data_IF_693412587106
#
_entry.id   IF_693412587106
#
_cell.length_a   1.000
_cell.length_b   1.000
_cell.length_c   1.000
_cell.angle_alpha   90.00
_cell.angle_beta   90.00
_cell.angle_gamma   90.00
#
_symmetry.space_group_name_H-M   'P 1'
#
loop_
_entity.id
_entity.type
_entity.pdbx_description
1 polymer ?
#
# COMPACT_ATOMS: atom_id res chain seq x y z
N UNK A 1 12.77 -1.87 -3.37
CA UNK A 1 11.67 -1.65 -3.17
C UNK A 1 11.57 -1.89 -1.57
N UNK A 2 11.32 -0.75 -1.03
CA UNK A 2 10.47 -0.87 0.62
C UNK A 2 9.13 -1.16 0.20
N UNK A 3 8.85 -1.89 1.91
CA UNK A 3 7.35 -1.58 2.61
C UNK A 3 7.42 -0.94 4.28
N UNK A 4 5.86 -0.50 4.16
CA UNK A 4 5.92 0.32 5.00
C UNK A 4 4.61 -0.26 5.63
N UNK A 5 4.52 -0.13 6.97
CA UNK A 5 3.22 0.30 7.73
C UNK A 5 2.99 1.60 7.74
N UNK A 6 1.91 2.38 7.32
CA UNK A 6 1.04 3.56 7.44
C UNK A 6 0.01 3.91 8.04
N UNK A 7 0.19 4.73 9.30
CA UNK A 7 -0.97 4.95 10.04
C UNK A 7 -1.76 6.29 9.17
N UNK A 8 -3.43 6.23 9.31
CA UNK A 8 -3.65 7.21 8.75
C UNK A 8 -5.13 7.87 9.30
N UNK A 9 -5.80 8.28 8.95
CA UNK A 9 -7.01 9.09 9.48
C UNK A 9 -8.32 8.96 8.82
N UNK A 10 -9.60 8.28 9.41
CA UNK A 10 -10.82 8.32 8.80
C UNK A 10 -11.60 9.21 9.96
N UNK A 11 -11.73 10.71 9.96
CA UNK A 11 -12.15 11.32 11.47
C UNK A 11 -11.81 11.26 12.26
N UNK A 12 -12.09 10.68 13.35
CA UNK A 12 -11.53 10.03 14.83
C UNK A 12 -11.29 8.68 14.61
N UNK A 13 -10.89 7.64 13.82
CA UNK A 13 -10.70 6.61 13.43
C UNK A 13 -8.90 6.86 13.27
N UNK A 14 -8.12 6.18 13.72
CA UNK A 14 -7.01 5.13 13.39
C UNK A 14 -7.14 4.33 12.65
N UNK A 15 -6.76 4.49 11.04
CA UNK A 15 -6.40 3.66 10.21
C UNK A 15 -5.20 3.31 10.03
N UNK A 16 -5.08 1.73 9.55
CA UNK A 16 -3.93 1.05 9.38
C UNK A 16 -3.42 1.07 7.79
N UNK A 17 -2.33 1.09 7.14
CA UNK A 17 -2.60 1.00 5.87
C UNK A 17 -1.12 0.22 5.21
N UNK A 18 -1.09 -0.18 4.32
CA UNK A 18 0.45 -0.96 3.88
C UNK A 18 0.69 -0.27 2.42
N UNK A 19 2.03 0.25 2.49
CA UNK A 19 2.43 0.88 1.05
C UNK A 19 3.81 0.41 0.92
N UNK A 20 3.61 -0.23 -0.53
CA UNK A 20 5.30 -0.84 -1.50
C UNK A 20 5.31 0.37 -2.08
N UNK A 21 6.60 0.85 -2.15
CA UNK A 21 7.22 1.87 -3.12
C UNK A 21 8.61 1.09 -3.63
N UNK A 22 9.00 1.50 -5.07
CA UNK A 22 10.72 1.49 -5.34
C UNK A 22 11.16 3.37 -4.73
N UNK A 23 11.84 2.56 -3.36
CA UNK A 23 12.56 3.60 -3.60
C UNK A 23 13.50 4.23 -4.06
N UNK A 24 13.98 3.71 -5.23
CA UNK A 24 15.12 4.53 -6.43
C UNK A 24 14.20 5.46 -7.11
N UNK A 25 13.48 5.35 -7.17
CA UNK A 25 12.46 6.13 -8.44
C UNK A 25 11.46 7.75 -7.89
N UNK A 26 12.50 8.65 -8.11
CA UNK A 26 11.94 10.05 -7.23
C UNK A 26 11.13 10.86 -7.87
N UNK A 27 10.94 10.55 -9.77
CA UNK A 27 9.71 11.17 -10.43
C UNK A 27 8.41 11.06 -9.82
N UNK A 28 6.96 11.74 -10.29
CA UNK A 28 6.03 11.33 -10.23
C UNK A 28 5.13 10.44 -10.75
N UNK A 29 4.43 9.36 -10.45
CA UNK A 29 4.08 8.26 -10.72
C UNK A 29 2.64 7.67 -10.12
N UNK A 30 2.31 6.96 -11.28
CA UNK A 30 0.72 6.45 -10.65
C UNK A 30 0.61 6.12 -9.34
N UNK A 31 -0.38 5.94 -8.44
CA UNK A 31 -0.93 5.46 -7.37
C UNK A 31 -1.70 4.63 -7.75
N UNK A 32 -1.91 3.22 -7.18
CA UNK A 32 -2.84 2.75 -6.99
C UNK A 32 -2.88 1.89 -5.54
N UNK A 33 -4.46 1.75 -5.34
CA UNK A 33 -5.38 1.77 -3.96
C UNK A 33 -5.46 0.45 -4.25
N UNK A 34 -5.13 -0.38 -3.42
CA UNK A 34 -5.82 -1.83 -3.35
C UNK A 34 -6.12 -1.70 -2.56
N UNK A 35 -7.75 -2.26 -2.12
CA UNK A 35 -8.53 -3.00 -1.57
C UNK A 35 -9.08 -3.77 -0.61
N UNK A 36 -8.50 -4.36 0.30
CA UNK A 36 -8.63 -5.74 1.00
C UNK A 36 -9.85 -6.54 0.51
N UNK A 37 -9.91 -7.53 0.37
CA UNK A 37 -11.29 -8.37 0.73
C UNK A 37 -11.83 -8.45 2.60
N UNK A 38 -13.20 -9.44 2.34
CA UNK A 38 -14.04 -9.00 3.83
C UNK A 38 -13.02 -9.06 5.26
N UNK A 39 -12.62 -10.02 4.72
CA UNK A 39 -10.87 -10.11 5.84
C UNK A 39 -10.12 -9.07 6.60
N UNK A 40 -10.03 -8.16 6.14
CA UNK A 40 -9.06 -7.01 5.93
C UNK A 40 -8.03 -6.93 5.80
N UNK A 41 -6.74 -6.04 5.97
CA UNK A 41 -5.29 -5.77 5.22
C UNK A 41 -4.67 -6.93 5.50
N UNK A 42 -5.01 -8.32 5.13
CA UNK A 42 -3.69 -9.47 4.75
C UNK A 42 -2.82 -9.74 4.15
N UNK A 43 -1.74 -10.97 4.54
CA UNK A 43 -1.23 -11.10 3.58
C UNK A 43 -1.21 -11.05 2.27
N UNK A 44 -2.72 -11.58 1.75
CA UNK A 44 -3.14 -11.49 -0.07
C UNK A 44 -2.86 -10.14 -0.59
N UNK A 45 -3.73 -9.13 0.00
CA UNK A 45 -4.18 -7.68 -0.33
C UNK A 45 -2.33 -7.16 -0.11
N UNK A 46 -1.35 -7.50 0.62
CA UNK A 46 -0.23 -6.95 0.97
C UNK A 46 0.32 -7.67 -0.37
N UNK A 47 0.89 -8.87 -0.32
CA UNK A 47 1.50 -9.38 -1.53
C UNK A 47 0.94 -9.27 -3.23
N UNK A 48 -0.61 -7.97 -3.27
CA UNK A 48 -0.67 -7.75 -4.59
C UNK A 48 -0.33 -6.35 -4.75
N UNK A 49 -0.59 -5.55 -3.61
CA UNK A 49 0.19 -4.47 -3.52
C UNK A 49 2.17 -4.33 -4.43
N UNK A 50 2.56 -5.15 -3.52
CA UNK A 50 4.21 -5.76 -3.94
C UNK A 50 4.12 -5.99 -5.03
N UNK A 51 3.42 -6.84 -6.11
CA UNK A 51 3.59 -7.29 -7.28
C UNK A 51 3.29 -5.62 -8.40
N UNK A 52 2.78 -4.93 -8.18
CA UNK A 52 2.20 -3.68 -8.41
C UNK A 52 3.22 -2.96 -8.56
N UNK A 53 4.22 -2.73 -8.04
CA UNK A 53 5.25 -2.06 -7.61
C UNK A 53 6.62 -2.28 -9.17
N UNK A 54 6.52 -3.39 -9.18
CA UNK A 54 7.21 -4.16 -10.30
C UNK A 54 6.70 -4.05 -11.91
N UNK A 55 5.43 -3.10 -11.97
CA UNK A 55 4.99 -2.57 -13.31
C UNK A 55 4.99 -0.92 -13.09
N UNK A 56 5.59 -0.10 -12.41
CA UNK A 56 5.72 1.03 -12.11
C UNK A 56 6.45 1.76 -11.02
#
# INVERSE_FOLDING_TARGET
MKTQDIAYRDGELTMNGFLAYDETIRDKRPGVLVVHEAWGLGKHAMERAKMLTGLG
#
